data_IF_642166738773
#
_entry.id   IF_642166738773
#
_cell.length_a   1.000
_cell.length_b   1.000
_cell.length_c   1.000
_cell.angle_alpha   90.00
_cell.angle_beta   90.00
_cell.angle_gamma   90.00
#
_symmetry.space_group_name_H-M   'P 1'
#
loop_
_entity.id
_entity.type
_entity.pdbx_description
1 polymer ?
#
# COMPACT_ATOMS: atom_id res chain seq x y z
N UNK A 1 12.49 19.94 15.38
CA UNK A 1 13.96 19.10 15.63
C UNK A 1 14.78 18.66 14.74
N UNK A 2 15.93 19.51 14.24
CA UNK A 2 16.61 19.29 12.53
C UNK A 2 17.25 17.60 12.76
N UNK A 3 16.91 16.65 12.11
CA UNK A 3 17.36 15.52 12.57
C UNK A 3 19.01 15.43 11.65
N UNK A 4 20.26 16.00 12.27
CA UNK A 4 21.33 16.01 11.35
C UNK A 4 21.80 14.78 10.60
N UNK A 5 21.54 14.96 9.56
CA UNK A 5 22.04 14.33 8.58
C UNK A 5 23.51 13.03 9.02
N UNK A 6 23.90 12.03 8.72
CA UNK A 6 25.02 11.61 8.89
C UNK A 6 25.81 11.86 7.79
N UNK A 7 27.36 12.08 7.93
CA UNK A 7 28.35 12.49 6.77
C UNK A 7 27.87 12.00 5.50
N UNK A 8 27.58 10.16 5.90
CA UNK A 8 27.60 9.44 4.44
C UNK A 8 26.24 9.88 3.82
N UNK A 9 25.67 10.36 4.13
CA UNK A 9 24.29 10.83 3.46
C UNK A 9 24.27 12.58 3.13
N UNK A 10 25.04 13.30 3.43
CA UNK A 10 24.74 14.42 2.76
C UNK A 10 25.00 14.53 1.34
N UNK A 11 24.68 15.68 1.06
CA UNK A 11 23.85 15.85 -0.96
C UNK A 11 24.92 15.68 -1.82
N UNK A 12 26.26 14.94 -1.75
CA UNK A 12 26.53 15.05 -2.27
C UNK A 12 26.77 13.17 -2.69
N UNK A 13 26.16 12.43 -1.92
CA UNK A 13 25.64 11.24 -2.12
C UNK A 13 24.64 10.87 -3.38
N UNK A 14 25.12 10.23 -4.44
CA UNK A 14 24.14 9.74 -5.22
C UNK A 14 22.83 9.30 -4.55
N UNK A 15 21.04 9.62 -4.31
CA UNK A 15 19.95 9.08 -4.13
C UNK A 15 19.90 7.13 -4.25
N UNK A 16 21.07 7.18 -5.68
CA UNK A 16 20.41 5.70 -6.25
C UNK A 16 21.72 5.01 -5.36
N UNK A 17 22.78 5.78 -4.88
CA UNK A 17 23.41 4.66 -3.97
C UNK A 17 22.95 4.29 -2.72
N UNK A 18 22.53 5.64 -2.09
CA UNK A 18 21.52 5.51 -0.60
C UNK A 18 20.72 4.08 -0.69
N UNK A 19 20.06 4.05 -1.73
CA UNK A 19 18.62 3.25 -2.04
C UNK A 19 19.17 1.39 -2.53
N UNK A 20 20.31 1.58 -2.78
CA UNK A 20 21.28 0.62 -3.01
C UNK A 20 22.24 -0.14 -1.55
N UNK A 21 22.13 0.66 -1.04
CA UNK A 21 23.11 0.56 0.17
C UNK A 21 21.60 -0.28 1.43
N UNK A 22 20.54 0.52 1.20
CA UNK A 22 19.07 0.22 2.25
C UNK A 22 18.65 -1.27 1.08
N UNK A 23 18.48 -1.55 -0.18
CA UNK A 23 18.80 -2.83 -0.67
C UNK A 23 19.51 -3.77 0.13
N UNK A 24 21.00 -3.55 -0.14
CA UNK A 24 22.07 -4.45 1.04
C UNK A 24 21.38 -4.82 2.42
N UNK A 25 21.03 -3.87 2.89
CA UNK A 25 20.96 -4.05 4.36
C UNK A 25 19.40 -4.74 4.70
N UNK A 26 18.54 -4.61 3.91
CA UNK A 26 17.39 -5.38 3.55
C UNK A 26 17.55 -7.01 2.92
N UNK A 27 18.55 -7.04 2.38
CA UNK A 27 18.71 -8.33 2.10
C UNK A 27 19.32 -9.12 3.33
N UNK A 28 20.96 -8.17 3.78
CA UNK A 28 20.91 -8.87 5.17
C UNK A 28 19.95 -9.16 6.41
N UNK A 29 18.98 -8.13 6.29
CA UNK A 29 17.80 -8.70 7.08
C UNK A 29 17.01 -9.74 6.82
N UNK A 30 16.84 -10.27 5.57
CA UNK A 30 16.39 -11.36 5.18
C UNK A 30 16.83 -12.92 5.23
N UNK A 31 18.34 -12.52 5.42
CA UNK A 31 19.31 -13.61 6.19
C UNK A 31 18.77 -13.71 7.41
N UNK A 32 18.75 -12.49 8.44
CA UNK A 32 18.69 -12.80 9.56
C UNK A 32 17.18 -13.02 10.04
N UNK A 33 16.38 -12.87 9.37
CA UNK A 33 14.66 -13.14 9.71
C UNK A 33 14.91 -14.90 9.29
N UNK A 34 15.89 -15.29 8.68
CA UNK A 34 15.28 -16.56 7.73
C UNK A 34 15.98 -18.05 8.68
N UNK A 35 17.67 -17.37 8.79
CA UNK A 35 18.08 -18.25 10.09
C UNK A 35 18.30 -17.95 11.58
N UNK A 36 17.72 -16.79 11.81
CA UNK A 36 17.92 -16.46 13.09
C UNK A 36 16.80 -16.53 13.93
N UNK A 37 16.14 -15.39 13.16
CA UNK A 37 14.70 -14.84 14.09
C UNK A 37 13.36 -15.87 13.93
N UNK A 38 13.54 -16.90 12.01
CA UNK A 38 12.51 -17.99 12.63
C UNK A 38 13.18 -19.07 13.61
N UNK A 39 13.84 -19.17 13.68
CA UNK A 39 14.05 -20.37 14.97
C UNK A 39 13.87 -19.71 16.20
N UNK A 40 13.70 -18.98 16.55
CA UNK A 40 12.67 -18.22 17.90
C UNK A 40 11.61 -18.69 17.95
N UNK A 41 11.03 -18.75 19.37
CA UNK A 41 9.94 -19.06 19.81
C UNK A 41 9.08 -17.88 18.76
N UNK A 42 7.45 -18.43 18.37
CA UNK A 42 6.42 -17.24 17.92
C UNK A 42 6.11 -16.37 19.32
N UNK A 43 6.06 -14.99 18.71
CA UNK A 43 5.29 -13.79 19.48
C UNK A 43 6.47 -12.82 20.08
N UNK A 44 6.91 -12.38 21.36
CA UNK A 44 7.65 -11.33 21.76
C UNK A 44 9.31 -11.56 21.29
N UNK A 45 9.60 -13.06 21.73
CA UNK A 45 11.12 -13.11 21.41
C UNK A 45 11.12 -13.07 20.01
N UNK A 46 10.35 -13.13 19.23
CA UNK A 46 10.70 -12.66 17.82
C UNK A 46 10.73 -11.18 17.66
N UNK A 47 9.58 -10.25 18.46
CA UNK A 47 9.91 -8.77 18.21
C UNK A 47 10.73 -8.21 18.67
N UNK A 48 11.14 -8.73 19.84
CA UNK A 48 12.69 -8.60 20.44
C UNK A 48 14.09 -8.50 20.00
N UNK A 49 13.94 -9.44 18.67
CA UNK A 49 14.91 -9.94 17.69
C UNK A 49 14.50 -9.19 16.44
N UNK A 50 13.54 -8.16 16.20
CA UNK A 50 13.94 -7.61 15.20
C UNK A 50 13.35 -5.76 15.78
N UNK A 51 13.80 -5.56 16.80
CA UNK A 51 13.93 -4.07 16.87
C UNK A 51 14.44 -3.53 16.30
N UNK A 52 16.29 -3.82 16.02
CA UNK A 52 17.06 -2.79 15.19
C UNK A 52 16.71 -2.84 13.69
N UNK A 53 15.59 -4.17 13.33
CA UNK A 53 15.40 -4.05 11.72
C UNK A 53 14.63 -2.87 11.65
N UNK A 54 13.42 -2.82 12.85
CA UNK A 54 12.09 -1.90 12.49
C UNK A 54 12.71 -0.58 12.76
N UNK A 55 13.46 -0.30 13.68
CA UNK A 55 14.06 1.19 14.06
C UNK A 55 15.06 1.53 12.72
N UNK A 56 15.37 0.83 11.80
CA UNK A 56 16.28 0.94 10.62
C UNK A 56 15.08 1.53 9.87
N UNK A 57 13.80 0.64 9.31
CA UNK A 57 13.04 0.76 8.37
C UNK A 57 12.11 2.30 8.88
N UNK A 58 12.30 2.89 10.51
CA UNK A 58 11.62 4.24 10.44
C UNK A 58 12.52 5.00 10.74
N UNK A 59 13.36 4.99 10.55
CA UNK A 59 14.72 6.07 10.40
C UNK A 59 15.00 5.85 9.15
N UNK A 60 14.99 5.09 8.37
CA UNK A 60 15.36 4.80 6.72
C UNK A 60 14.92 6.31 6.14
N UNK A 61 13.55 6.61 6.38
CA UNK A 61 13.53 8.18 5.51
C UNK A 61 13.53 9.40 5.21
N UNK A 62 14.69 8.82 6.76
CA UNK A 62 15.42 10.66 7.27
C UNK A 62 16.30 10.62 6.37
N UNK A 63 16.92 10.12 5.77
CA UNK A 63 18.33 10.05 4.92
C UNK A 63 18.04 10.42 3.55
N UNK A 64 17.21 10.84 3.13
CA UNK A 64 16.70 11.62 2.35
C UNK A 64 16.22 12.98 2.25
N UNK A 65 16.19 14.00 1.16
CA UNK A 65 16.12 14.83 1.37
C UNK A 65 14.29 15.44 1.08
N UNK A 66 13.98 15.45 2.35
CA UNK A 66 12.35 15.90 1.98
C UNK A 66 11.44 16.61 0.37
N UNK A 67 12.61 17.69 0.58
CA UNK A 67 11.98 18.97 -0.32
C UNK A 67 12.73 18.96 -1.77
N UNK A 68 14.04 18.03 -1.73
CA UNK A 68 14.57 17.60 -3.29
C UNK A 68 13.60 16.15 -4.06
N UNK A 69 13.77 15.17 -2.76
CA UNK A 69 13.30 13.82 -2.49
C UNK A 69 11.80 13.37 -2.29
N UNK A 70 10.86 14.39 -2.55
CA UNK A 70 9.73 13.77 -1.89
C UNK A 70 9.49 12.64 -2.16
N UNK A 71 9.30 11.69 -3.02
CA UNK A 71 9.24 10.89 -4.18
C UNK A 71 9.43 9.80 -3.43
N UNK A 72 10.97 9.52 -2.92
CA UNK A 72 11.77 8.68 -2.40
C UNK A 72 11.38 8.61 -1.27
N UNK A 73 11.13 9.99 -0.60
CA UNK A 73 10.56 9.92 0.98
C UNK A 73 9.85 9.21 0.58
N UNK A 74 8.56 9.42 0.46
CA UNK A 74 6.92 8.65 0.30
C UNK A 74 7.09 7.55 0.03
N UNK A 75 7.80 6.75 -1.19
CA UNK A 75 8.07 5.50 -1.70
C UNK A 75 8.79 4.73 -0.42
N UNK A 76 9.40 5.39 0.47
CA UNK A 76 10.33 4.99 1.47
C UNK A 76 9.40 4.62 2.59
N UNK A 77 8.87 6.11 2.93
CA UNK A 77 7.80 5.56 4.29
C UNK A 77 6.66 4.52 3.41
N UNK A 78 5.98 4.69 2.73
CA UNK A 78 4.99 3.74 2.62
C UNK A 78 5.69 2.19 2.13
N UNK A 79 6.61 1.97 2.03
CA UNK A 79 7.39 0.17 1.41
C UNK A 79 7.83 -0.16 2.83
N UNK A 80 9.02 0.69 3.47
CA UNK A 80 9.59 0.25 4.24
C UNK A 80 8.81 0.32 6.24
N UNK A 81 8.85 2.33 6.02
CA UNK A 81 8.06 2.36 7.65
C UNK A 81 6.68 1.67 7.71
N UNK A 82 5.66 1.88 7.19
CA UNK A 82 4.46 0.99 6.53
C UNK A 82 4.70 -0.37 6.03
N UNK A 83 4.52 -1.16 4.83
CA UNK A 83 4.34 -1.88 4.79
C UNK A 83 5.38 -2.96 5.28
N UNK A 84 6.62 -2.77 5.09
CA UNK A 84 7.54 -3.80 5.83
C UNK A 84 7.23 -3.74 7.09
N UNK A 85 7.52 -3.22 8.14
CA UNK A 85 7.12 -2.85 9.39
C UNK A 85 5.93 -4.27 9.69
N UNK A 86 4.85 -3.85 9.15
CA UNK A 86 4.30 -4.62 9.37
C UNK A 86 3.76 -6.21 8.96
N UNK A 87 4.69 -6.30 7.85
CA UNK A 87 4.71 -7.88 7.77
C UNK A 87 5.78 -8.53 8.69
N UNK A 88 6.67 -7.71 8.93
CA UNK A 88 7.84 -7.98 9.93
C UNK A 88 7.25 -8.22 11.22
N UNK A 89 6.29 -7.74 12.01
CA UNK A 89 5.34 -7.56 12.65
C UNK A 89 4.99 -8.97 12.44
N UNK A 90 3.77 -9.40 11.39
CA UNK A 90 2.84 -10.25 11.15
C UNK A 90 3.66 -11.44 11.12
N UNK A 91 4.71 -11.50 10.64
CA UNK A 91 6.09 -12.83 10.59
C UNK A 91 6.23 -13.17 12.27
N UNK A 92 6.73 -12.22 13.09
CA UNK A 92 7.00 -12.48 14.33
C UNK A 92 5.86 -13.70 15.35
N UNK A 93 4.41 -13.08 14.67
CA UNK A 93 3.20 -14.18 14.86
C UNK A 93 3.12 -15.64 14.15
N UNK A 94 4.04 -15.71 13.14
CA UNK A 94 3.66 -16.54 12.74
C UNK A 94 2.47 -16.45 11.51
N UNK A 95 2.44 -15.30 10.65
CA UNK A 95 1.38 -14.80 9.86
C UNK A 95 1.72 -14.53 8.64
N UNK A 96 1.05 -14.73 7.50
CA UNK A 96 1.66 -14.01 6.36
C UNK A 96 1.46 -12.56 6.47
N UNK A 97 1.93 -11.56 5.61
CA UNK A 97 2.90 -12.72 4.17
C UNK A 97 4.42 -13.19 4.14
N UNK A 98 4.91 -12.75 4.96
CA UNK A 98 6.16 -13.69 5.27
C UNK A 98 6.17 -14.97 5.85
N UNK A 99 7.17 -15.94 5.21
CA UNK A 99 6.94 -17.02 5.41
C UNK A 99 8.39 -18.26 5.76
N UNK A 100 8.17 -18.69 6.79
CA UNK A 100 9.85 -19.25 6.83
C UNK A 100 10.10 -20.43 5.99
N UNK A 101 8.94 -20.92 5.16
CA UNK A 101 9.14 -21.89 3.87
C UNK A 101 9.59 -20.94 2.39
N UNK A 102 9.88 -19.54 2.76
CA UNK A 102 10.09 -18.78 1.66
C UNK A 102 12.28 -18.96 1.34
N UNK A 103 12.92 -18.62 0.68
CA UNK A 103 13.78 -18.53 0.05
C UNK A 103 14.50 -17.24 0.58
N UNK A 104 15.83 -16.90 0.97
CA UNK A 104 15.89 -15.65 1.18
C UNK A 104 15.66 -14.46 -0.22
N UNK A 105 15.65 -14.91 -1.15
CA UNK A 105 15.46 -13.74 -2.11
C UNK A 105 13.82 -13.47 -2.11
N UNK A 106 12.97 -14.62 -1.86
CA UNK A 106 12.12 -13.77 -1.64
C UNK A 106 11.37 -13.78 -0.45
N UNK A 107 12.10 -13.43 0.57
CA UNK A 107 11.76 -12.68 1.75
C UNK A 107 12.48 -11.01 1.67
N UNK A 108 13.78 -10.95 0.93
CA UNK A 108 14.02 -9.91 0.55
C UNK A 108 13.09 -9.08 -0.32
N UNK A 109 12.80 -9.46 -1.74
CA UNK A 109 12.01 -8.96 -2.44
C UNK A 109 10.58 -8.72 -1.90
N UNK A 110 9.56 -9.37 -0.84
CA UNK A 110 8.60 -9.01 0.12
C UNK A 110 9.05 -7.90 1.44
N UNK A 111 10.23 -7.97 1.63
CA UNK A 111 10.24 -6.97 2.45
C UNK A 111 10.62 -5.62 1.99
N UNK A 112 11.59 -5.36 0.81
CA UNK A 112 11.95 -3.98 0.06
C UNK A 112 10.53 -3.84 -1.22
N UNK A 113 9.61 -4.46 -1.16
CA UNK A 113 8.84 -4.03 -2.41
C UNK A 113 7.77 -4.41 -1.70
N UNK A 114 5.99 -3.43 -2.47
CA UNK A 114 4.96 -3.80 -1.56
C UNK A 114 4.36 -4.26 -2.75
N UNK A 115 4.77 -5.91 -2.24
CA UNK A 115 3.90 -7.26 -2.84
C UNK A 115 3.64 -8.16 -1.40
N UNK A 116 2.46 -8.66 -2.21
CA UNK A 116 1.90 -9.55 -1.03
C UNK A 116 2.01 -11.09 -1.72
N UNK A 117 2.56 -11.85 -1.49
CA UNK A 117 2.96 -13.19 -1.84
C UNK A 117 1.54 -13.98 -1.73
N UNK A 118 0.77 -14.67 -2.08
CA UNK A 118 0.22 -15.37 -2.03
C UNK A 118 0.27 -16.75 -1.24
N UNK A 119 -0.79 -16.55 -0.55
CA UNK A 119 -0.56 -17.93 0.15
C UNK A 119 0.17 -19.29 -0.68
N UNK A 120 0.57 -20.46 -0.23
CA UNK A 120 0.33 -21.80 -0.82
C UNK A 120 -0.70 -22.20 -0.76
N UNK A 121 -0.85 -22.54 -2.32
CA UNK A 121 -2.31 -22.90 -2.77
C UNK A 121 -3.10 -23.84 -1.77
N UNK A 122 -4.05 -23.85 -1.74
CA UNK A 122 -5.29 -24.53 -0.76
C UNK A 122 -5.23 -25.60 -1.58
N UNK A 123 -5.47 -27.21 -1.36
CA UNK A 123 -6.59 -28.10 -1.64
C UNK A 123 -7.88 -27.41 -2.31
N UNK A 124 -8.31 -27.72 -3.74
CA UNK A 124 -9.82 -26.88 -4.18
C UNK A 124 -10.98 -26.85 -3.43
N UNK A 125 -10.90 -27.52 -2.06
CA UNK A 125 -12.61 -27.61 -1.90
C UNK A 125 -13.31 -26.58 -1.14
N UNK A 126 -13.10 -25.56 -1.43
CA UNK A 126 -14.18 -24.06 -1.17
C UNK A 126 -14.38 -23.01 -1.52
N UNK A 127 -15.19 -22.42 -1.42
CA UNK A 127 -15.31 -21.17 -2.27
C UNK A 127 -14.17 -20.22 -2.45
N UNK A 128 -14.30 -19.65 -3.85
CA UNK A 128 -12.98 -18.76 -4.06
C UNK A 128 -12.86 -17.32 -3.26
N UNK A 129 -12.33 -17.64 -2.33
CA UNK A 129 -12.37 -16.41 -1.30
C UNK A 129 -11.21 -15.04 -2.22
N UNK A 130 -11.31 -13.64 -1.86
CA UNK A 130 -9.61 -12.77 -2.27
C UNK A 130 -8.64 -13.39 -2.20
N UNK A 131 -8.42 -13.74 -1.21
CA UNK A 131 -7.07 -14.69 -1.27
C UNK A 131 -6.60 -15.76 -1.80
N UNK A 132 -7.49 -15.75 -2.98
CA UNK A 132 -6.91 -16.96 -3.61
C UNK A 132 -6.54 -16.07 -5.60
N UNK A 133 -7.53 -14.92 -5.22
CA UNK A 133 -7.50 -14.32 -6.79
C UNK A 133 -5.76 -14.20 -7.06
N UNK A 134 -5.34 -14.36 -8.50
CA UNK A 134 -3.96 -14.08 -8.61
C UNK A 134 -3.75 -12.40 -9.28
N UNK A 135 -2.50 -11.86 -9.36
CA UNK A 135 -2.44 -10.97 -10.27
C UNK A 135 -2.80 -10.57 -11.24
N UNK A 136 -2.13 -11.48 -11.70
CA UNK A 136 -2.13 -11.87 -13.24
C UNK A 136 -0.32 -12.61 -13.49
N UNK A 137 -0.01 -12.79 -14.45
CA UNK A 137 1.34 -12.82 -15.16
C UNK A 137 1.97 -11.30 -15.06
N UNK A 138 3.13 -11.44 -15.32
CA UNK A 138 4.17 -10.42 -15.43
C UNK A 138 3.97 -9.35 -16.43
N UNK A 139 3.19 -9.86 -17.50
CA UNK A 139 3.38 -9.12 -18.73
C UNK A 139 2.02 -8.67 -18.28
N UNK A 140 0.55 -9.77 -18.14
CA UNK A 140 -0.83 -8.29 -17.55
C UNK A 140 -0.23 -7.58 -16.64
N UNK A 141 0.43 -7.63 -15.72
CA UNK A 141 0.60 -6.74 -14.56
C UNK A 141 1.44 -5.11 -15.28
N UNK A 142 2.49 -5.69 -16.25
CA UNK A 142 3.43 -4.30 -17.09
C UNK A 142 2.39 -3.46 -17.94
N UNK A 143 1.24 -4.25 -18.58
CA UNK A 143 0.08 -3.36 -19.36
C UNK A 143 -0.69 -2.76 -18.24
N UNK A 144 -1.08 -3.26 -16.88
CA UNK A 144 -1.47 -1.96 -16.04
C UNK A 144 -0.88 -1.45 -15.55
N UNK A 145 0.35 -1.60 -15.23
CA UNK A 145 1.35 -0.32 -15.03
C UNK A 145 1.23 1.12 -15.89
N UNK A 146 1.61 0.56 -17.54
CA UNK A 146 1.73 0.74 -18.64
C UNK A 146 0.26 1.79 -18.42
N UNK A 147 -1.18 1.45 -18.42
CA UNK A 147 -2.49 2.48 -17.98
C UNK A 147 -2.23 3.23 -17.11
N UNK A 148 -1.62 2.74 -16.47
CA UNK A 148 -2.18 3.86 -14.90
C UNK A 148 -0.11 5.16 -14.98
N UNK A 149 0.51 4.64 -15.75
CA UNK A 149 1.49 5.21 -15.91
C UNK A 149 0.81 6.67 -16.89
N UNK A 150 0.18 6.28 -17.94
CA UNK A 150 -0.90 7.02 -18.93
C UNK A 150 -1.61 8.25 -17.91
N UNK A 151 -2.48 7.69 -16.99
CA UNK A 151 -3.36 7.75 -15.99
C UNK A 151 -2.76 8.97 -15.20
N UNK A 152 -1.79 8.34 -14.85
CA UNK A 152 -0.97 9.04 -13.81
C UNK A 152 -0.32 10.92 -14.79
N UNK A 153 0.09 10.39 -15.90
CA UNK A 153 0.31 11.75 -16.99
C UNK A 153 -1.05 12.69 -16.81
N UNK A 154 -1.86 12.08 -17.30
CA UNK A 154 -3.46 12.74 -17.83
C UNK A 154 -3.64 13.74 -16.73
N UNK A 155 -3.87 12.52 -14.99
CA UNK A 155 -4.37 13.84 -13.97
C UNK A 155 -3.08 14.78 -13.22
N UNK A 156 -2.37 14.25 -13.46
CA UNK A 156 -0.99 15.25 -13.36
C UNK A 156 -0.73 16.71 -14.10
N UNK A 157 -1.17 16.59 -15.06
CA UNK A 157 -0.85 17.82 -16.25
C UNK A 157 -2.78 18.20 -15.90
N UNK A 158 -3.92 17.92 -15.66
CA UNK A 158 -4.65 18.52 -15.66
C UNK A 158 -5.11 18.67 -14.00
N UNK A 159 -4.60 18.56 -13.04
CA UNK A 159 -4.65 19.17 -11.86
C UNK A 159 -3.66 20.46 -12.54
N UNK A 160 -2.12 20.66 -12.69
CA UNK A 160 -1.47 21.56 -13.05
C UNK A 160 -2.35 22.49 -14.05
N UNK A 161 -2.78 22.16 -14.86
CA UNK A 161 -3.49 23.21 -15.76
C UNK A 161 -4.90 24.18 -15.14
N UNK A 162 -5.37 23.33 -13.96
CA UNK A 162 -6.86 23.40 -13.48
C UNK A 162 -7.15 23.75 -11.94
N UNK A 163 -6.50 23.28 -11.19
CA UNK A 163 -6.38 23.31 -9.83
C UNK A 163 -7.26 24.49 -9.51
N UNK A 164 -6.88 25.42 -10.20
CA UNK A 164 -7.28 26.74 -9.43
C UNK A 164 -8.90 27.08 -9.55
N UNK A 165 -8.87 26.94 -10.89
CA UNK A 165 -10.75 26.98 -11.23
C UNK A 165 -11.37 25.89 -10.27
N UNK A 166 -10.69 24.44 -10.35
CA UNK A 166 -11.72 23.29 -10.38
C UNK A 166 -12.17 23.28 -8.98
N UNK A 167 -13.65 22.79 -9.06
CA UNK A 167 -14.44 22.60 -8.43
C UNK A 167 -14.01 21.88 -7.34
N UNK A 168 -14.13 22.09 -5.23
CA UNK A 168 -13.40 21.47 -4.82
C UNK A 168 -13.14 19.91 -4.55
N UNK A 169 -14.96 19.59 -4.85
CA UNK A 169 -15.21 18.27 -4.83
C UNK A 169 -14.44 17.07 -6.52
N UNK A 170 -14.29 18.00 -7.28
CA UNK A 170 -13.51 17.64 -8.34
C UNK A 170 -11.77 17.18 -8.19
N UNK A 171 -11.37 18.56 -7.46
CA UNK A 171 -10.14 18.59 -7.38
C UNK A 171 -9.84 17.12 -6.21
N UNK A 172 -10.56 16.99 -5.70
CA UNK A 172 -10.48 15.64 -4.80
C UNK A 172 -10.46 14.45 -5.27
N UNK A 173 -11.36 14.51 -6.08
CA UNK A 173 -11.58 13.59 -7.27
C UNK A 173 -10.25 13.25 -8.09
N UNK A 174 -9.42 14.07 -8.72
CA UNK A 174 -8.78 14.45 -9.16
C UNK A 174 -7.48 13.56 -8.51
N UNK A 175 -7.07 14.51 -7.26
CA UNK A 175 -6.09 13.55 -6.19
C UNK A 175 -6.38 12.31 -5.84
N UNK A 176 -7.28 12.12 -5.40
CA UNK A 176 -7.67 10.31 -5.60
C UNK A 176 -7.15 9.64 -6.49
N UNK A 177 -7.27 10.07 -7.70
CA UNK A 177 -6.93 9.21 -9.15
C UNK A 177 -5.41 9.00 -9.28
N UNK A 178 -4.64 10.50 -8.31
CA UNK A 178 -3.42 10.30 -8.41
C UNK A 178 -2.49 9.38 -7.59
N UNK A 179 -3.47 9.51 -6.43
CA UNK A 179 -2.78 8.64 -5.70
C UNK A 179 -2.90 7.39 -6.00
N UNK A 180 -4.43 7.22 -6.59
CA UNK A 180 -4.39 6.03 -6.74
C UNK A 180 -3.64 5.18 -7.89
N UNK A 181 -3.43 6.01 -8.98
CA UNK A 181 -2.29 5.62 -10.33
C UNK A 181 -0.91 5.19 -9.10
N UNK A 182 -0.39 6.52 -8.17
CA UNK A 182 0.79 6.44 -8.35
C UNK A 182 0.61 5.18 -7.22
N UNK A 183 0.09 5.10 -6.45
CA UNK A 183 0.59 3.16 -5.56
C UNK A 183 -0.14 2.49 -6.43
N UNK A 184 -0.59 2.10 -7.75
CA UNK A 184 -0.30 1.32 -8.70
C UNK A 184 0.49 0.77 -9.24
N UNK A 185 1.42 2.28 -9.99
CA UNK A 185 2.48 2.27 -10.27
C UNK A 185 3.28 1.70 -9.15
N UNK A 186 3.87 2.05 -7.96
CA UNK A 186 4.54 1.34 -7.35
C UNK A 186 3.90 -0.20 -6.55
N UNK A 187 3.29 -0.68 -7.08
CA UNK A 187 2.95 -1.70 -6.52
C UNK A 187 2.95 -3.23 -7.81
N UNK A 188 2.18 -2.12 -8.51
CA UNK A 188 2.32 -3.40 -10.11
C UNK A 188 3.87 -3.48 -10.64
N UNK A 189 4.07 -2.02 -10.70
CA UNK A 189 5.38 -2.06 -10.89
C UNK A 189 6.87 -2.92 -10.79
N UNK A 190 7.19 -3.49 -9.53
CA UNK A 190 7.92 -4.20 -8.64
C UNK A 190 7.53 -5.58 -9.30
N UNK A 191 6.08 -5.89 -8.89
CA UNK A 191 5.03 -7.49 -8.81
C UNK A 191 6.00 -7.97 -10.42
N UNK A 192 5.54 -7.09 -11.55
CA UNK A 192 5.66 -7.46 -12.47
C UNK A 192 6.96 -8.15 -12.59
N UNK A 193 8.18 -7.49 -12.19
CA UNK A 193 9.31 -7.87 -12.51
C UNK A 193 9.61 -9.35 -11.36
N UNK A 194 8.90 -9.24 -10.44
CA UNK A 194 9.33 -10.47 -9.25
C UNK A 194 8.30 -11.43 -9.10
N UNK A 195 7.34 -11.50 -9.90
CA UNK A 195 6.36 -12.47 -10.04
C UNK A 195 7.25 -13.66 -10.88
N UNK A 196 7.83 -12.98 -12.30
CA UNK A 196 8.35 -14.03 -13.10
C UNK A 196 9.56 -14.57 -12.92
N UNK A 197 10.51 -13.25 -12.31
CA UNK A 197 12.28 -13.77 -11.66
C UNK A 197 12.20 -14.51 -10.55
N UNK A 198 11.39 -14.39 -9.37
CA UNK A 198 11.50 -15.68 -8.16
C UNK A 198 10.17 -16.50 -8.12
N UNK A 199 9.49 -16.46 -9.51
CA UNK A 199 7.94 -17.99 -9.07
C UNK A 199 7.35 -17.30 -8.22
N UNK A 200 6.93 -16.17 -7.87
CA UNK A 200 6.08 -15.54 -6.71
C UNK A 200 4.47 -14.92 -7.12
N UNK A 201 4.12 -16.06 -6.87
CA UNK A 201 2.61 -15.63 -7.00
C UNK A 201 2.18 -14.17 -6.13
N UNK A 202 1.79 -13.41 -6.69
CA UNK A 202 1.13 -12.19 -5.56
C UNK A 202 -0.33 -11.84 -5.63
N UNK A 203 -1.20 -11.55 -4.53
CA UNK A 203 -2.45 -11.34 -4.51
C UNK A 203 -2.66 -9.93 -5.40
N UNK A 204 -3.46 -9.22 -6.44
CA UNK A 204 -3.96 -8.33 -6.83
C UNK A 204 -4.34 -7.09 -5.72
N UNK A 205 -3.28 -5.98 -6.03
CA UNK A 205 -2.86 -4.98 -5.08
C UNK A 205 -4.40 -4.38 -4.99
N UNK A 206 -5.13 -3.38 -6.00
CA UNK A 206 -6.27 -3.04 -5.79
C UNK A 206 -7.21 -3.57 -7.07
N UNK A 207 -8.28 -4.60 -6.39
CA UNK A 207 -9.46 -4.89 -6.73
C UNK A 207 -10.69 -3.93 -6.88
N UNK A 208 -10.50 -3.54 -7.96
CA UNK A 208 -12.05 -2.60 -8.03
C UNK A 208 -12.33 -2.25 -7.07
N UNK A 209 -11.41 -0.77 -6.53
CA UNK A 209 -11.98 0.02 -5.36
C UNK A 209 -13.13 0.73 -5.25
N UNK A 210 -13.95 1.01 -6.52
CA UNK A 210 -14.92 1.80 -6.75
C UNK A 210 -16.32 0.82 -6.87
N UNK A 211 -15.95 -0.29 -7.02
CA UNK A 211 -16.94 -1.42 -6.53
C UNK A 211 -16.68 -1.94 -5.42
N UNK A 212 -17.52 -2.14 -3.93
CA UNK A 212 -17.69 -2.94 -3.02
C UNK A 212 -18.32 -4.25 -3.43
N UNK A 213 -17.65 -5.09 -3.32
CA UNK A 213 -17.62 -6.65 -3.18
C UNK A 213 -19.38 -7.10 -3.19
N UNK A 214 -19.55 -7.93 -3.95
CA UNK A 214 -20.68 -8.17 -3.28
C UNK A 214 -21.26 -8.85 -2.21
N UNK A 215 -21.80 -8.42 -1.31
CA UNK A 215 -22.16 -9.06 0.13
C UNK A 215 -21.21 -8.33 0.80
N UNK A 216 -22.05 -7.88 2.16
CA UNK A 216 -21.68 -6.79 3.42
C UNK A 216 -20.05 -7.62 3.90
N UNK A 217 -19.46 -6.46 4.03
CA UNK A 217 -17.70 -6.69 4.11
C UNK A 217 -17.87 -7.86 5.34
N UNK A 218 -18.52 -7.72 6.11
CA UNK A 218 -18.59 -8.87 7.52
C UNK A 218 -18.75 -9.93 7.09
N UNK A 219 -19.88 -10.20 6.46
CA UNK A 219 -20.27 -11.64 5.65
C UNK A 219 -19.16 -12.21 5.28
N UNK A 220 -18.85 -12.39 4.70
CA UNK A 220 -17.62 -12.69 3.55
C UNK A 220 -15.97 -12.93 4.42
N UNK A 221 -16.03 -11.58 5.25
CA UNK A 221 -14.68 -11.23 6.45
C UNK A 221 -14.76 -12.49 7.25
N UNK A 222 -15.70 -12.74 8.01
CA UNK A 222 -15.65 -13.57 9.09
C UNK A 222 -15.53 -15.38 8.81
N UNK A 223 -16.67 -15.43 7.18
CA UNK A 223 -15.79 -16.85 6.26
C UNK A 223 -14.51 -16.91 6.04
N UNK A 224 -13.90 -15.89 5.68
CA UNK A 224 -12.76 -16.02 5.06
C UNK A 224 -11.25 -15.72 6.36
N UNK A 225 -11.42 -15.32 7.61
CA UNK A 225 -10.95 -15.24 8.88
C UNK A 225 -11.03 -16.89 9.40
N UNK A 226 -12.06 -17.16 9.87
CA UNK A 226 -12.29 -18.32 10.10
C UNK A 226 -11.75 -20.10 9.25
N UNK A 227 -11.34 -19.12 7.63
CA UNK A 227 -10.81 -20.38 6.67
C UNK A 227 -9.67 -20.37 6.99
N UNK A 228 -9.02 -19.21 7.18
CA UNK A 228 -7.63 -19.04 7.40
C UNK A 228 -6.38 -19.05 8.66
N UNK A 229 -7.40 -18.55 9.40
CA UNK A 229 -7.05 -19.17 11.15
C UNK A 229 -7.10 -20.86 11.28
N UNK A 230 -8.31 -21.49 10.74
CA UNK A 230 -8.11 -23.32 10.78
C UNK A 230 -6.67 -23.80 9.94
N UNK A 231 -6.53 -22.93 8.83
CA UNK A 231 -5.51 -23.52 7.60
C UNK A 231 -3.79 -23.15 7.97
N UNK A 232 -3.66 -22.12 8.43
CA UNK A 232 -2.36 -22.13 9.09
C UNK A 232 -2.14 -23.19 10.18
N UNK A 233 -2.87 -23.81 11.02
CA UNK A 233 -2.93 -24.69 11.81
C UNK A 233 -2.22 -26.15 10.78
N UNK A 234 -3.14 -26.58 9.81
CA UNK A 234 -2.99 -27.77 8.80
C UNK A 234 -1.40 -27.66 8.33
N UNK A 235 -1.07 -26.86 8.27
CA UNK A 235 0.61 -26.85 7.32
C UNK A 235 1.88 -27.18 8.56
N UNK A 236 1.22 -27.09 9.84
CA UNK A 236 2.55 -28.31 10.92
C UNK A 236 2.25 -29.65 10.48
N UNK A 237 2.54 -30.10 9.48
CA UNK A 237 2.41 -32.10 9.84
C UNK A 237 3.48 -32.79 10.88
N UNK A 238 3.08 -32.36 12.17
CA UNK A 238 3.29 -33.21 13.04
C UNK A 238 1.99 -33.37 13.98
N UNK A 239 1.62 -34.39 13.94
CA UNK A 239 0.08 -34.43 14.59
C UNK A 239 0.57 -33.98 15.90
N UNK A 240 -0.27 -32.75 16.20
CA UNK A 240 -0.82 -32.33 17.47
C UNK A 240 -2.48 -31.36 17.48
N UNK A 241 -3.37 -31.97 17.78
CA UNK A 241 -4.95 -31.70 17.86
C UNK A 241 -4.57 -30.33 18.16
N UNK A 242 -4.48 -29.01 17.22
CA UNK A 242 -4.70 -27.90 18.09
C UNK A 242 -5.96 -27.93 17.78
N UNK A 243 -6.62 -28.02 19.15
CA UNK A 243 -8.07 -27.27 19.75
C UNK A 243 -8.71 -26.55 18.37
N UNK A 244 -9.55 -26.50 18.15
CA UNK A 244 -10.98 -25.50 17.32
C UNK A 244 -10.62 -24.17 18.16
N UNK A 245 -9.86 -23.61 17.80
CA UNK A 245 -9.61 -22.02 18.61
C UNK A 245 -10.88 -21.21 18.46
N UNK A 246 -11.84 -20.93 19.54
CA UNK A 246 -12.88 -20.41 19.58
C UNK A 246 -12.64 -19.31 18.42
N UNK A 247 -14.00 -18.99 18.35
CA UNK A 247 -14.15 -17.79 17.45
C UNK A 247 -14.08 -16.66 18.45
N UNK A 248 -13.40 -15.85 17.86
CA UNK A 248 -13.08 -14.01 18.78
C UNK A 248 -14.58 -13.54 19.12
N UNK A 249 -14.87 -13.46 20.16
CA UNK A 249 -16.06 -12.41 20.27
C UNK A 249 -16.07 -11.48 19.46
N UNK A 250 -16.93 -11.18 19.11
CA UNK A 250 -17.63 -9.15 18.34
C UNK A 250 -16.95 -8.43 19.03
N UNK A 251 -17.10 -8.43 20.18
CA UNK A 251 -16.40 -6.99 21.13
C UNK A 251 -14.61 -7.26 20.51
N UNK A 252 -13.94 -8.57 20.88
CA UNK A 252 -12.82 -8.88 20.64
C UNK A 252 -12.21 -8.45 18.72
N UNK A 253 -12.92 -8.57 18.26
CA UNK A 253 -13.68 -8.61 16.19
C UNK A 253 -13.13 -7.07 16.13
N UNK A 254 -14.07 -6.28 16.84
CA UNK A 254 -14.03 -4.50 16.92
C UNK A 254 -13.04 -3.90 17.39
N UNK A 255 -12.73 -4.98 18.64
CA UNK A 255 -11.20 -3.96 19.20
C UNK A 255 -10.02 -3.84 18.70
N UNK A 256 -9.89 -5.64 17.71
CA UNK A 256 -8.95 -5.19 16.56
C UNK A 256 -9.11 -4.79 15.35
N UNK A 257 -10.30 -4.41 14.51
CA UNK A 257 -10.58 -3.81 13.83
C UNK A 257 -10.21 -2.40 14.05
N UNK A 258 -10.73 -1.60 15.13
CA UNK A 258 -10.62 -0.54 15.30
C UNK A 258 -8.85 -0.23 15.74
N UNK A 259 -8.08 -1.01 16.45
CA UNK A 259 -6.69 -1.02 16.61
C UNK A 259 -6.48 -0.84 15.08
N UNK A 260 -6.49 -1.51 14.46
CA UNK A 260 -5.83 -1.59 12.96
C UNK A 260 -5.80 -0.09 11.89
N UNK A 261 -7.09 -0.26 12.29
CA UNK A 261 -7.71 1.71 11.79
C UNK A 261 -6.77 2.73 12.63
N UNK A 262 -6.86 2.70 13.97
CA UNK A 262 -6.31 3.86 14.24
C UNK A 262 -4.91 3.37 13.98
N UNK A 263 -4.17 2.73 14.18
CA UNK A 263 -2.41 2.36 13.97
C UNK A 263 -2.43 3.06 12.61
N UNK A 264 -2.93 2.31 11.34
CA UNK A 264 -3.31 2.75 10.02
C UNK A 264 -3.25 4.44 9.91
N UNK A 265 -4.17 5.03 10.54
CA UNK A 265 -3.92 6.48 10.56
C UNK A 265 -3.13 6.99 11.36
N UNK A 266 -2.59 6.37 12.25
CA UNK A 266 -1.21 7.16 13.13
C UNK A 266 -0.18 7.50 12.24
N UNK A 267 0.01 6.32 11.16
CA UNK A 267 1.11 5.70 10.04
C UNK A 267 0.94 6.95 9.40
N UNK A 268 -0.03 7.35 8.88
CA UNK A 268 -0.54 8.21 7.60
C UNK A 268 -0.33 9.75 8.42
N UNK A 269 -0.61 10.45 9.56
CA UNK A 269 0.40 11.26 10.41
C UNK A 269 1.35 11.51 10.28
N UNK A 270 2.49 10.49 10.67
CA UNK A 270 3.46 10.25 10.60
C UNK A 270 4.18 10.72 9.09
N UNK A 271 3.03 10.00 8.29
CA UNK A 271 4.03 9.82 7.16
C UNK A 271 3.74 11.61 6.38
N UNK A 272 2.64 12.10 6.66
CA UNK A 272 2.51 13.72 6.70
C UNK A 272 3.78 14.52 7.31
N UNK A 273 3.90 14.47 8.74
CA UNK A 273 5.27 14.92 9.38
C UNK A 273 6.47 14.47 8.45
N UNK A 274 6.81 13.54 8.22
CA UNK A 274 8.34 13.34 7.12
C UNK A 274 8.43 13.72 6.32
N UNK A 275 7.47 13.89 5.25
CA UNK A 275 6.96 14.46 4.14
C UNK A 275 7.17 15.96 3.97
N UNK A 276 6.47 16.62 5.03
CA UNK A 276 6.46 17.94 5.58
C UNK A 276 7.38 18.66 6.37
N UNK A 277 7.72 17.71 7.21
CA UNK A 277 8.43 18.37 8.42
C UNK A 277 7.29 19.42 8.94
N UNK A 278 6.33 19.92 8.88
CA UNK A 278 5.44 20.51 9.84
C UNK A 278 5.35 20.14 11.18
N UNK A 279 5.20 20.89 12.05
CA UNK A 279 4.91 20.41 13.57
C UNK A 279 3.72 20.68 14.04
N UNK A 280 2.70 20.50 12.99
CA UNK A 280 1.27 20.44 13.41
C UNK A 280 0.67 19.17 12.89
N UNK A 281 0.55 18.43 14.22
CA UNK A 281 -0.01 17.08 14.07
C UNK A 281 -1.58 17.71 14.17
N UNK A 282 -2.07 17.19 13.39
CA UNK A 282 -3.72 17.52 12.85
C UNK A 282 -4.61 16.72 13.55
N UNK A 283 -4.13 15.37 13.61
CA UNK A 283 -5.28 13.79 14.23
C UNK A 283 -6.20 13.97 13.21
N UNK A 284 -6.73 14.78 12.20
CA UNK A 284 -7.39 14.75 11.11
C UNK A 284 -7.59 12.95 9.99
N UNK A 285 -5.95 12.90 9.77
CA UNK A 285 -6.12 11.55 8.99
C UNK A 285 -6.22 10.45 10.32
N UNK A 286 -5.62 10.49 11.15
CA UNK A 286 -6.42 9.50 12.36
C UNK A 286 -7.47 9.13 12.34
N UNK A 287 -7.81 10.55 12.86
CA UNK A 287 -10.00 10.39 12.76
C UNK A 287 -10.11 9.38 11.55
N UNK A 288 -9.58 9.98 10.71
CA UNK A 288 -10.23 9.60 9.15
C UNK A 288 -10.34 8.06 8.96
N UNK A 289 -9.04 7.41 9.74
CA UNK A 289 -9.26 5.78 9.28
C UNK A 289 -9.86 5.28 10.40
N UNK A 290 -9.68 6.06 11.74
CA UNK A 290 -10.31 4.93 12.89
C UNK A 290 -11.46 5.45 12.74
N UNK A 291 -12.26 6.18 12.17
CA UNK A 291 -13.67 6.42 12.31
C UNK A 291 -14.83 5.18 10.66
N UNK A 292 -13.63 4.54 9.79
CA UNK A 292 -13.98 4.12 9.37
C UNK A 292 -14.74 2.52 9.72
N UNK A 293 -14.18 1.98 10.86
CA UNK A 293 -14.40 0.78 11.82
C UNK A 293 -15.98 0.40 12.28
N UNK A 294 -15.75 1.98 13.38
CA UNK A 294 -17.54 1.51 13.11
C UNK A 294 -18.72 1.93 12.38
N UNK A 295 -18.21 3.10 11.58
CA UNK A 295 -19.08 3.66 10.01
C UNK A 295 -19.25 1.89 9.66
N UNK A 296 -18.40 0.68 9.13
CA UNK A 296 -18.29 -0.55 8.61
C UNK A 296 -19.38 -1.24 9.39
N UNK A 297 -19.21 -1.05 10.59
CA UNK A 297 -19.83 -2.17 12.04
C UNK A 297 -21.88 -2.07 11.81
N UNK A 298 -21.50 -0.32 11.70
CA UNK A 298 -23.16 0.59 11.21
C UNK A 298 -23.73 -0.29 9.84
N UNK A 299 -22.93 -0.01 8.89
CA UNK A 299 -23.60 -0.47 7.71
C UNK A 299 -23.61 -1.79 7.53
N UNK A 300 -22.77 -2.89 8.22
CA UNK A 300 -23.05 -4.62 8.09
C UNK A 300 -24.34 -4.54 9.29
N UNK A 301 -24.68 -3.94 10.37
CA UNK A 301 -25.68 -3.84 11.23
C UNK A 301 -27.08 -3.36 10.63
N UNK A 302 -27.06 -2.08 9.59
CA UNK A 302 -28.09 -1.62 8.29
C UNK A 302 -28.14 -2.10 7.77
N UNK A 303 -27.50 -3.24 6.78
CA UNK A 303 -27.65 -4.42 6.11
C UNK A 303 -28.43 -5.73 6.49
N UNK A 304 -28.16 -5.75 7.69
CA UNK A 304 -29.01 -7.24 8.31
C UNK A 304 -30.25 -6.64 8.40
N UNK A 305 -30.53 -5.51 9.02
CA UNK A 305 -31.95 -4.93 9.81
C UNK A 305 -32.60 -4.49 8.31
N UNK A 306 -31.68 -4.25 7.47
CA UNK A 306 -33.04 -3.73 5.92
C UNK A 306 -33.24 -5.08 5.59
N UNK A 307 -32.47 -6.56 5.14
CA UNK A 307 -32.81 -7.75 4.92
C UNK A 307 -33.66 -8.47 5.75
N UNK A 308 -33.80 -8.03 7.50
CA UNK A 308 -34.66 -8.64 8.06
C UNK A 308 -35.85 -8.18 7.78
N UNK A 309 -36.11 -7.07 7.65
CA UNK A 309 -37.08 -6.45 6.87
C UNK A 309 -37.62 -6.57 5.70
N UNK A 310 -36.83 -7.46 5.22
CA UNK A 310 -37.56 -8.07 3.56
C UNK A 310 -36.99 -6.76 2.42
N UNK A 311 -36.11 -6.06 2.81
CA UNK A 311 -35.74 -5.19 2.32
C UNK A 311 -34.19 -4.96 1.93
N UNK A 312 -34.17 -5.31 0.55
CA UNK A 312 -32.93 -5.52 -0.36
C UNK A 312 -32.78 -4.28 -1.26
N UNK A 313 -30.97 -3.52 -0.91
CA UNK A 313 -30.82 -2.45 -1.54
C UNK A 313 -30.21 -2.55 -2.70
N UNK A 314 -30.49 -2.22 -4.00
CA UNK A 314 -29.58 -2.64 -4.98
C UNK A 314 -28.70 -1.59 -5.10
N UNK A 315 -27.61 -2.72 -5.48
CA UNK A 315 -26.06 -2.59 -5.52
C UNK A 315 -25.38 -1.21 -6.46
N UNK A 316 -26.29 -0.19 -6.73
CA UNK A 316 -25.72 0.89 -7.33
C UNK A 316 -26.40 2.18 -6.11
N UNK A 317 -27.13 1.66 -5.04
CA UNK A 317 -27.73 2.71 -4.28
C UNK A 317 -26.83 2.62 -3.20
N UNK A 318 -26.37 1.32 -2.90
CA UNK A 318 -25.20 1.25 -1.87
C UNK A 318 -24.09 1.54 -1.96
N UNK A 319 -23.48 1.23 -3.54
CA UNK A 319 -22.13 1.88 -4.43
C UNK A 319 -22.08 3.41 -4.17
N UNK A 320 -23.32 4.04 -4.00
CA UNK A 320 -23.37 5.29 -4.02
C UNK A 320 -23.34 6.16 -2.85
N UNK A 321 -24.11 5.24 -1.80
CA UNK A 321 -23.95 5.61 -0.04
C UNK A 321 -22.90 5.38 0.21
N UNK A 322 -21.73 4.71 0.07
CA UNK A 322 -20.67 4.40 0.63
C UNK A 322 -19.94 5.57 -0.26
N UNK A 323 -20.04 5.84 -1.15
CA UNK A 323 -19.13 6.94 -1.77
C UNK A 323 -19.42 8.04 -1.09
N UNK A 324 -20.80 8.69 -1.00
CA UNK A 324 -21.14 9.91 -0.46
C UNK A 324 -20.92 9.61 0.81
N UNK A 325 -20.95 9.05 2.09
CA UNK A 325 -19.90 8.50 3.22
C UNK A 325 -18.81 9.16 3.19
N UNK A 326 -17.98 8.16 2.40
CA UNK A 326 -16.40 8.07 2.20
C UNK A 326 -15.83 9.62 2.00
N UNK A 327 -16.76 10.12 1.12
CA UNK A 327 -16.27 11.46 0.51
C UNK A 327 -16.65 12.68 1.24
N UNK A 328 -18.18 12.80 2.08
CA UNK A 328 -18.07 13.63 2.65
C UNK A 328 -16.76 13.53 3.81
N UNK A 329 -16.26 12.50 4.45
CA UNK A 329 -15.66 12.08 5.28
C UNK A 329 -14.00 13.16 4.62
N UNK A 330 -14.13 12.97 3.28
CA UNK A 330 -12.65 12.89 3.14
C UNK A 330 -12.30 13.92 2.60
N UNK A 331 -13.62 14.57 2.26
CA UNK A 331 -13.16 16.35 2.09
C UNK A 331 -12.40 17.27 3.10
N UNK A 332 -12.46 17.12 4.15
CA UNK A 332 -12.06 17.57 4.96
C UNK A 332 -10.77 17.00 5.67
N UNK A 333 -11.04 16.03 6.27
CA UNK A 333 -10.32 15.00 7.24
C UNK A 333 -9.46 14.54 6.53
N UNK A 334 -9.30 13.99 4.92
CA UNK A 334 -8.28 13.28 4.29
C UNK A 334 -7.74 14.52 3.19
N UNK A 335 -8.74 15.11 2.60
CA UNK A 335 -7.76 15.49 0.89
C UNK A 335 -7.81 17.04 1.92
N UNK A 336 -8.34 17.92 2.63
CA UNK A 336 -8.47 19.42 2.85
C UNK A 336 -7.15 18.89 3.92
N UNK A 337 -6.95 18.11 4.66
CA UNK A 337 -5.54 18.11 5.51
C UNK A 337 -4.48 18.16 4.55
N UNK A 338 -4.68 17.03 3.89
CA UNK A 338 -3.62 16.92 3.13
C UNK A 338 -3.14 17.98 1.70
N UNK A 339 -4.41 19.12 1.84
CA UNK A 339 -3.83 20.31 0.77
C UNK A 339 -3.14 21.10 2.32
N UNK A 340 -3.91 21.68 3.21
CA UNK A 340 -3.49 22.23 4.60
C UNK A 340 -1.82 21.97 4.68
N UNK A 341 -1.60 20.85 4.50
CA UNK A 341 0.06 20.17 4.50
C UNK A 341 0.80 20.52 3.90
N UNK A 342 0.30 20.41 2.44
CA UNK A 342 1.18 20.80 1.42
C UNK A 342 1.67 19.51 0.67
N UNK A 343 1.09 18.61 1.08
CA UNK A 343 1.62 17.01 0.56
C UNK A 343 1.49 17.14 -0.61
N UNK A 344 -0.10 17.67 -1.33
CA UNK A 344 -0.49 17.19 -2.05
C UNK A 344 0.38 17.91 -3.54
N UNK A 345 0.68 19.03 -3.06
CA UNK A 345 1.25 19.86 -4.01
C UNK A 345 2.92 19.72 -4.09
N UNK A 346 3.30 18.78 -2.92
CA UNK A 346 4.54 18.69 -3.19
C UNK A 346 4.78 17.05 -3.84
N UNK A 347 4.18 16.25 -3.87
CA UNK A 347 3.97 14.87 -4.38
C UNK A 347 3.81 15.44 -6.21
N UNK A 348 2.25 15.97 -6.39
CA UNK A 348 1.84 16.50 -8.07
C UNK A 348 3.28 17.32 -8.53
N UNK A 349 3.74 17.92 -7.68
CA UNK A 349 4.55 19.03 -8.66
C UNK A 349 6.11 18.18 -8.47
N UNK A 350 6.65 17.15 -7.91
CA UNK A 350 7.92 16.01 -8.07
C UNK A 350 7.10 15.16 -9.37
N UNK A 351 5.79 14.74 -9.53
CA UNK A 351 5.64 13.76 -10.54
C UNK A 351 5.80 14.93 -12.08
N UNK A 352 5.18 16.05 -11.38
CA UNK A 352 4.99 16.73 -12.63
C UNK A 352 6.66 17.36 -13.39
N UNK A 353 7.78 17.48 -12.46
CA UNK A 353 9.00 17.63 -13.10
C UNK A 353 9.61 16.46 -14.02
N UNK A 354 9.21 14.82 -13.46
CA UNK A 354 9.72 13.79 -13.68
C UNK A 354 9.06 13.49 -15.49
N UNK A 355 7.09 13.98 -15.28
CA UNK A 355 6.93 14.03 -16.40
C UNK A 355 8.13 15.35 -17.67
N UNK A 356 8.08 16.27 -16.90
CA UNK A 356 8.93 17.21 -17.97
C UNK A 356 10.24 16.63 -18.40
N UNK A 357 11.14 16.17 -17.49
CA UNK A 357 12.06 15.41 -17.60
C UNK A 357 12.14 14.47 -18.67
N UNK A 358 11.32 13.33 -18.66
CA UNK A 358 10.90 12.36 -19.40
C UNK A 358 10.35 12.95 -20.86
N UNK A 359 9.92 14.36 -21.11
CA UNK A 359 9.37 14.53 -22.20
C UNK A 359 10.46 15.14 -23.60
N UNK A 360 11.84 15.90 -22.64
CA UNK A 360 12.26 16.35 -23.49
C UNK A 360 13.10 15.17 -24.32
N UNK A 361 13.71 14.31 -24.11
CA UNK A 361 14.01 13.58 -24.79
C UNK A 361 13.48 13.09 -25.64
N UNK A 362 11.73 12.63 -25.54
CA UNK A 362 10.91 11.93 -26.31
C UNK A 362 10.50 12.95 -27.52
N UNK A 363 10.81 14.15 -27.19
CA UNK A 363 10.30 15.42 -28.27
C UNK A 363 11.64 15.29 -29.12
N UNK A 364 13.16 15.20 -28.76
CA UNK A 364 14.03 15.11 -29.82
C UNK A 364 14.10 13.87 -30.55
N UNK A 365 13.65 13.33 -29.95
CA UNK A 365 13.63 11.26 -30.73
C UNK A 365 11.93 11.77 -31.27
N UNK A 366 11.22 11.98 -31.62
CA UNK A 366 9.90 11.89 -32.09
C UNK A 366 10.35 13.18 -33.47
N UNK A 367 10.94 14.40 -33.24
CA UNK A 367 11.62 15.04 -34.25
C UNK A 367 12.50 14.39 -34.95
N UNK A 368 13.35 13.85 -34.85
CA UNK A 368 14.50 13.02 -35.28
C UNK A 368 14.10 12.09 -35.84
N UNK A 369 12.56 11.30 -35.68
CA UNK A 369 12.39 10.34 -36.49
C UNK A 369 11.32 11.40 -37.39
N UNK A 370 10.63 11.95 -37.29
CA UNK A 370 9.90 12.37 -38.53
C UNK A 370 10.43 13.38 -39.55
N UNK A 371 11.84 13.56 -38.98
CA UNK A 371 12.82 14.59 -39.96
C UNK A 371 13.42 12.76 -40.56
N UNK A 372 13.43 11.75 -40.54
CA UNK A 372 14.12 10.56 -40.94
C UNK A 372 12.78 10.31 -41.87
N UNK A 373 11.87 10.12 -41.36
CA UNK A 373 10.66 9.73 -42.56
C UNK A 373 10.06 10.85 -43.50
N UNK A 374 11.18 11.92 -43.20
CA UNK A 374 10.59 12.79 -44.21
C UNK A 374 9.58 13.61 -44.06
N UNK A 375 8.92 13.67 -43.20
CA UNK A 375 7.56 14.27 -42.68
C UNK A 375 8.05 15.77 -42.27
N UNK A 376 9.01 16.45 -41.36
CA UNK A 376 9.43 17.26 -41.56
C UNK A 376 10.60 17.84 -42.36
N UNK A 377 10.18 18.66 -43.06
CA UNK A 377 11.33 19.18 -43.70
C UNK A 377 11.93 20.60 -43.34
N UNK A 378 13.68 19.85 -42.68
CA UNK A 378 14.30 21.39 -41.93
C UNK A 378 14.28 22.57 -42.85
N UNK A 379 13.88 23.80 -42.44
CA UNK A 379 13.46 24.74 -42.91
C UNK A 379 14.90 25.47 -42.44
#
# INVERSE_FOLDING_TARGET
>A
MDFVRPPAFQTETSSAFRIAVLVIVHIIFAIWLKYIVARLPLGTLRVVAVLPFLAVDVVCPCFFDKDTEPLQVFCLIFILTWHCTFKVLAFCWGRAPLRESMTVAQIAATLSLPLFPKPLSRTKSGPEGRLQDSAGSGAALAVRLLGKLALTVLVVLLYEQYRETMPLVLKHYVLAFVIYAMSGIIMDGPAAVVVEALGLEVLPTFDQPWMPASGGFHVDGERQQNASAQQQQQQKGIVQQQQKQPRPSLLRRQLGLNAAFFVSGVFHEHMAWLLTGSNKLGWKWTFFFWVQAPLMSLEALGSRLLLRAGVQLPRPLTILLTHVVLQALALDLFFGHMEEQGVSQKIVIAIARCIHAARRPLQSAAVGWLEAAGLLTSS
#
